data_IF_154755830910
#
_entry.id   IF_154755830910
#
_cell.length_a   1.000
_cell.length_b   1.000
_cell.length_c   1.000
_cell.angle_alpha   90.00
_cell.angle_beta   90.00
_cell.angle_gamma   90.00
#
_symmetry.space_group_name_H-M   'P 1'
#
loop_
_entity.id
_entity.type
_entity.pdbx_description
1 polymer ?
#
# COMPACT_ATOMS: atom_id res chain seq x y z
N UNK A 1 13.78 11.73 3.65
CA UNK A 1 14.21 12.01 2.17
C UNK A 1 14.17 13.42 1.70
N UNK A 2 14.27 13.82 1.05
CA UNK A 2 13.33 14.78 -0.04
C UNK A 2 12.66 14.41 -1.05
N UNK A 3 11.50 14.78 -1.33
CA UNK A 3 10.25 14.61 -2.08
C UNK A 3 10.99 14.64 -3.39
N UNK A 4 12.23 15.35 -3.78
CA UNK A 4 12.85 15.24 -5.22
C UNK A 4 13.97 14.58 -4.92
N UNK A 5 14.57 14.21 -4.39
CA UNK A 5 15.78 13.12 -4.13
C UNK A 5 15.86 12.04 -5.39
N UNK A 6 16.71 12.30 -5.90
CA UNK A 6 16.97 11.11 -7.27
C UNK A 6 17.22 10.08 -6.15
N UNK A 7 16.73 9.04 -5.91
CA UNK A 7 16.99 7.30 -5.87
C UNK A 7 18.04 6.87 -6.61
N UNK A 8 19.22 6.26 -5.92
CA UNK A 8 19.71 5.19 -6.60
C UNK A 8 18.81 4.35 -7.45
N UNK A 9 19.73 3.39 -8.29
CA UNK A 9 19.01 2.20 -9.47
C UNK A 9 19.25 1.10 -8.60
N UNK A 10 18.73 1.35 -7.51
CA UNK A 10 19.08 0.03 -6.70
C UNK A 10 17.50 -0.50 -6.15
N UNK A 11 17.09 -1.74 -6.03
CA UNK A 11 16.29 -2.39 -5.14
C UNK A 11 15.92 -2.12 -3.65
N UNK A 12 15.03 -1.02 -3.22
CA UNK A 12 14.76 -0.54 -1.97
C UNK A 12 14.30 -2.12 -0.92
N UNK A 13 14.14 -3.45 -1.43
CA UNK A 13 14.28 -4.71 -0.39
C UNK A 13 15.43 -5.50 -0.41
N UNK A 14 16.60 -5.67 -1.70
CA UNK A 14 17.30 -6.36 -1.77
C UNK A 14 18.26 -5.46 -1.97
N UNK A 15 18.69 -4.11 -1.94
CA UNK A 15 19.95 -3.40 -2.32
C UNK A 15 20.38 -3.98 -4.08
N UNK A 16 20.01 -4.60 -4.62
CA UNK A 16 20.33 -5.11 -6.14
C UNK A 16 20.19 -4.10 -6.76
N UNK A 17 21.33 -4.14 -8.03
CA UNK A 17 20.94 -2.87 -9.07
C UNK A 17 19.37 -3.66 -9.89
N UNK A 18 18.65 -2.76 -9.97
CA UNK A 18 17.81 -2.23 -10.81
C UNK A 18 17.71 -1.14 -12.16
N UNK A 19 17.42 -1.54 -13.15
CA UNK A 19 16.73 0.14 -14.02
C UNK A 19 14.96 0.02 -13.75
N UNK A 20 14.79 -1.03 -12.77
CA UNK A 20 13.07 -0.64 -12.78
C UNK A 20 12.29 0.17 -11.61
N UNK A 21 11.86 1.28 -12.55
CA UNK A 21 11.49 1.83 -11.63
C UNK A 21 9.96 1.95 -11.52
N UNK A 22 9.64 1.39 -9.95
CA UNK A 22 8.16 1.72 -9.79
C UNK A 22 7.79 2.87 -9.14
N UNK A 23 6.95 3.78 -9.73
CA UNK A 23 6.18 5.03 -8.90
C UNK A 23 5.22 4.87 -8.41
N UNK A 24 5.58 5.49 -7.49
CA UNK A 24 4.36 5.32 -6.18
C UNK A 24 3.76 6.54 -5.50
N UNK A 25 2.76 6.82 -5.32
CA UNK A 25 1.82 7.71 -5.26
C UNK A 25 1.79 7.32 -3.72
N UNK A 26 2.25 7.98 -2.68
CA UNK A 26 2.19 8.35 -1.39
C UNK A 26 1.33 9.00 -0.70
N UNK A 27 0.19 8.72 0.09
CA UNK A 27 -0.37 9.71 1.05
C UNK A 27 -0.85 9.75 2.32
N UNK A 28 -0.49 10.63 2.70
CA UNK A 28 -0.10 10.53 4.64
C UNK A 28 -1.21 12.24 5.21
N UNK A 29 -1.88 11.51 6.12
CA UNK A 29 -2.63 12.79 6.88
C UNK A 29 -2.34 12.22 8.60
N UNK A 30 -2.45 13.32 9.04
CA UNK A 30 -1.80 13.29 10.28
C UNK A 30 -3.01 12.28 11.56
N UNK A 31 -2.62 11.39 12.31
CA UNK A 31 -3.28 10.57 12.61
C UNK A 31 -4.72 11.11 13.86
N UNK A 32 -4.27 11.90 14.25
CA UNK A 32 -5.46 12.81 15.20
C UNK A 32 -6.77 13.40 14.00
N UNK A 33 -6.48 13.04 12.63
CA UNK A 33 -7.82 13.09 11.79
C UNK A 33 -8.87 11.83 12.21
N UNK A 34 -8.20 11.01 12.52
CA UNK A 34 -9.08 9.36 12.88
C UNK A 34 -10.27 9.71 13.95
N UNK A 35 -9.85 10.52 14.59
CA UNK A 35 -10.92 11.18 16.11
C UNK A 35 -12.01 11.85 15.10
N UNK A 36 -11.90 12.65 14.03
CA UNK A 36 -13.20 12.91 13.48
C UNK A 36 -14.53 12.00 12.71
N UNK A 37 -13.82 10.83 12.59
CA UNK A 37 -14.58 9.48 11.66
C UNK A 37 -15.64 9.28 13.34
N UNK A 38 -15.33 9.68 14.39
CA UNK A 38 -15.97 9.05 15.31
C UNK A 38 -17.29 9.85 15.88
N UNK A 39 -16.86 10.93 15.28
CA UNK A 39 -17.72 12.12 15.90
C UNK A 39 -18.43 12.59 14.27
N UNK A 40 -17.93 12.56 12.86
CA UNK A 40 -18.68 13.06 11.72
C UNK A 40 -18.01 11.92 10.58
N UNK A 41 -18.34 11.08 10.33
CA UNK A 41 -18.04 10.56 8.88
C UNK A 41 -17.72 11.53 7.77
N UNK A 42 -18.92 12.24 7.85
CA UNK A 42 -18.86 12.78 6.42
C UNK A 42 -17.61 13.90 6.58
N UNK A 43 -17.41 14.84 7.35
CA UNK A 43 -16.04 15.91 8.08
C UNK A 43 -15.64 14.97 7.71
N UNK A 44 -14.97 13.67 8.51
CA UNK A 44 -13.35 13.54 8.12
C UNK A 44 -13.26 13.34 7.28
N UNK A 45 -14.18 13.03 5.70
CA UNK A 45 -13.85 12.56 4.38
C UNK A 45 -13.58 13.78 3.88
N UNK A 46 -14.36 14.89 4.52
CA UNK A 46 -14.03 16.10 3.94
C UNK A 46 -12.43 16.86 3.80
N UNK A 47 -11.95 16.65 5.21
CA UNK A 47 -11.08 17.28 6.11
C UNK A 47 -9.81 16.57 5.89
N UNK A 48 -10.20 15.08 5.50
CA UNK A 48 -8.91 14.18 5.23
C UNK A 48 -8.44 14.24 3.41
N UNK A 49 -9.60 14.45 2.78
CA UNK A 49 -9.34 15.44 1.23
C UNK A 49 -8.40 16.74 1.32
N UNK A 50 -9.10 17.25 2.01
CA UNK A 50 -8.28 18.77 2.60
C UNK A 50 -6.53 18.76 2.59
N UNK A 51 -6.31 18.16 3.94
CA UNK A 51 -5.14 17.87 4.78
C UNK A 51 -4.04 17.12 4.15
N UNK A 52 -4.87 15.96 3.29
CA UNK A 52 -4.09 15.16 2.83
C UNK A 52 -2.98 15.61 2.00
N UNK A 53 -1.24 15.46 2.36
CA UNK A 53 -0.30 15.56 2.36
C UNK A 53 0.43 13.87 1.06
N UNK A 54 0.49 14.51 -0.20
CA UNK A 54 0.70 13.91 -1.32
C UNK A 54 1.80 13.83 -1.77
N UNK A 55 3.04 12.54 -1.48
CA UNK A 55 4.09 12.37 -2.16
C UNK A 55 4.52 11.67 -3.31
N UNK A 56 5.04 11.99 -4.79
CA UNK A 56 4.87 11.02 -5.71
C UNK A 56 6.63 10.65 -6.04
N UNK A 57 6.63 9.07 -5.35
CA UNK A 57 8.43 8.99 -5.19
C UNK A 57 8.27 7.87 -6.50
N UNK A 58 9.36 7.39 -6.91
CA UNK A 58 10.07 6.34 -7.78
C UNK A 58 11.19 5.53 -7.51
N UNK A 59 10.53 4.50 -6.83
CA UNK A 59 11.82 3.36 -5.92
C UNK A 59 12.00 2.30 -7.29
N UNK A 60 13.10 2.24 -6.86
CA UNK A 60 13.94 0.75 -7.65
C UNK A 60 13.56 -0.45 -6.96
N UNK A 61 12.90 -1.30 -7.78
CA UNK A 61 12.39 -2.51 -7.82
C UNK A 61 13.01 -3.81 -8.36
N UNK A 62 13.69 -4.74 -8.10
CA UNK A 62 14.53 -5.76 -9.23
C UNK A 62 13.27 -6.62 -9.26
N UNK A 63 13.45 -6.78 -10.49
CA UNK A 63 12.47 -8.19 -11.64
C UNK A 63 11.71 -9.00 -10.54
N UNK A 64 12.78 -10.11 -9.62
CA UNK A 64 12.22 -10.87 -8.40
C UNK A 64 10.84 -10.32 -7.48
N UNK A 65 11.67 -9.19 -6.85
CA UNK A 65 10.44 -8.55 -6.00
C UNK A 65 9.27 -7.84 -6.67
N UNK A 66 9.31 -7.24 -8.27
CA UNK A 66 8.16 -6.74 -8.89
C UNK A 66 7.52 -8.32 -9.66
N UNK A 67 8.00 -9.03 -9.25
CA UNK A 67 7.24 -10.17 -9.62
C UNK A 67 6.58 -11.41 -8.56
N UNK A 68 6.46 -11.16 -7.56
CA UNK A 68 6.43 -11.69 -6.47
C UNK A 68 5.31 -11.03 -6.17
N UNK A 69 5.53 -9.57 -6.33
CA UNK A 69 3.92 -8.41 -5.80
C UNK A 69 3.46 -8.67 -6.69
N UNK A 70 3.53 -9.28 -8.00
CA UNK A 70 2.62 -9.33 -9.32
C UNK A 70 1.43 -10.92 -9.10
N UNK A 71 2.49 -11.65 -8.45
CA UNK A 71 1.72 -12.74 -8.17
C UNK A 71 0.75 -13.08 -7.00
N UNK A 72 1.30 -11.82 -6.15
CA UNK A 72 0.60 -11.75 -4.90
C UNK A 72 -0.78 -10.40 -5.40
N UNK A 73 -0.63 -9.89 -6.08
CA UNK A 73 -1.90 -9.34 -6.91
C UNK A 73 -3.14 -10.22 -7.32
N UNK A 74 -2.63 -11.32 -8.40
CA UNK A 74 -2.99 -12.17 -8.63
C UNK A 74 -4.29 -12.97 -7.78
N UNK A 75 -3.36 -13.07 -6.80
CA UNK A 75 -4.34 -14.33 -5.44
C UNK A 75 -4.95 -13.40 -4.83
N UNK A 76 -4.77 -12.39 -4.96
CA UNK A 76 -5.55 -11.15 -3.70
C UNK A 76 -6.84 -11.05 -4.91
N UNK A 77 -6.91 -10.72 -6.53
CA UNK A 77 -8.06 -11.12 -7.15
C UNK A 77 -8.98 -12.17 -7.57
N UNK A 78 -7.83 -13.40 -7.42
CA UNK A 78 -8.77 -14.76 -7.43
C UNK A 78 -9.55 -15.03 -6.18
N UNK A 79 -9.02 -14.47 -4.79
CA UNK A 79 -9.67 -14.62 -3.49
C UNK A 79 -10.94 -13.60 -3.68
N UNK A 80 -10.54 -12.67 -3.97
CA UNK A 80 -11.69 -11.82 -4.16
C UNK A 80 -13.25 -12.13 -5.21
N UNK A 81 -12.50 -12.77 -6.26
CA UNK A 81 -13.42 -12.99 -7.15
C UNK A 81 -14.31 -14.20 -7.21
N UNK A 82 -13.80 -15.09 -5.95
CA UNK A 82 -14.32 -16.54 -5.45
C UNK A 82 -15.05 -15.76 -4.60
N UNK A 83 -14.52 -15.13 -3.37
CA UNK A 83 -15.75 -13.82 -2.27
C UNK A 83 -16.99 -13.57 -3.13
N UNK A 84 -16.91 -12.90 -4.29
CA UNK A 84 -17.96 -12.21 -5.27
C UNK A 84 -18.91 -13.46 -5.37
N UNK A 85 -18.07 -14.74 -5.96
CA UNK A 85 -18.94 -15.55 -7.04
C UNK A 85 -19.95 -16.59 -5.58
N UNK A 86 -19.28 -16.61 -4.45
CA UNK A 86 -19.30 -17.15 -3.08
C UNK A 86 -20.88 -16.80 -2.63
N UNK A 87 -20.89 -15.29 -2.67
CA UNK A 87 -22.08 -14.54 -2.30
C UNK A 87 -23.21 -14.55 -3.32
N UNK A 88 -22.72 -14.38 -5.11
CA UNK A 88 -23.83 -14.93 -6.08
C UNK A 88 -24.67 -16.11 -5.65
N UNK A 89 -23.70 -17.20 -5.54
CA UNK A 89 -24.09 -18.53 -5.41
C UNK A 89 -24.88 -18.43 -4.55
N UNK A 90 -24.86 -18.21 -2.94
CA UNK A 90 -25.52 -17.72 -2.07
C UNK A 90 -27.24 -17.59 -2.13
N UNK A 91 -27.34 -16.18 -3.20
CA UNK A 91 -28.23 -16.00 -3.76
C UNK A 91 -28.98 -16.65 -4.55
N UNK A 92 -28.23 -17.38 -5.60
CA UNK A 92 -28.87 -18.54 -6.61
C UNK A 92 -29.38 -19.62 -5.71
N UNK A 93 -28.98 -20.37 -4.62
CA UNK A 93 -29.02 -21.59 -3.54
C UNK A 93 -30.19 -21.32 -3.00
N UNK A 94 -30.39 -19.81 -2.75
CA UNK A 94 -31.18 -19.49 -1.22
C UNK A 94 -30.59 -19.94 0.08
N UNK A 95 -29.26 -20.28 -0.07
CA UNK A 95 -28.39 -20.92 1.14
C UNK A 95 -27.55 -20.21 1.34
N UNK A 96 -27.34 -19.82 3.10
CA UNK A 96 -26.48 -19.04 3.41
C UNK A 96 -25.05 -19.64 3.55
N UNK A 97 -25.24 -20.87 3.48
CA UNK A 97 -23.42 -21.50 3.56
C UNK A 97 -22.76 -21.02 2.56
N UNK A 98 -22.97 -20.68 1.35
CA UNK A 98 -21.68 -19.85 0.40
C UNK A 98 -22.06 -18.47 1.01
N UNK A 99 -22.73 -17.92 1.01
CA UNK A 99 -22.52 -16.66 1.63
C UNK A 99 -21.72 -16.62 2.39
N UNK A 100 -21.27 -17.00 3.52
CA UNK A 100 -20.77 -16.84 4.77
C UNK A 100 -18.82 -17.34 4.50
N UNK A 101 -18.98 -18.06 3.42
CA UNK A 101 -17.26 -18.64 2.91
C UNK A 101 -17.16 -17.65 2.19
N UNK A 102 -17.97 -16.95 1.38
CA UNK A 102 -17.81 -15.75 0.04
C UNK A 102 -17.25 -14.20 1.14
N UNK A 103 -17.84 -13.98 2.27
CA UNK A 103 -17.49 -13.17 3.34
C UNK A 103 -15.75 -13.00 3.47
N UNK A 104 -15.99 -14.70 3.47
CA UNK A 104 -14.75 -14.74 4.62
C UNK A 104 -13.43 -14.51 3.56
N UNK A 105 -13.92 -15.34 2.53
CA UNK A 105 -12.77 -15.04 1.22
C UNK A 105 -12.79 -13.78 1.06
N UNK A 106 -13.08 -13.13 0.91
CA UNK A 106 -13.12 -11.38 0.26
C UNK A 106 -12.86 -10.68 1.31
N UNK A 107 -12.83 -11.03 2.88
CA UNK A 107 -12.34 -10.24 4.03
C UNK A 107 -10.92 -10.66 3.80
N UNK A 108 -10.56 -12.07 3.88
CA UNK A 108 -9.19 -12.61 3.90
C UNK A 108 -8.05 -11.91 2.22
N UNK A 109 -8.91 -11.61 1.47
CA UNK A 109 -8.72 -11.13 -0.06
C UNK A 109 -7.78 -9.50 0.41
N UNK A 110 -8.96 -8.87 1.18
CA UNK A 110 -8.95 -7.76 1.67
C UNK A 110 -7.43 -7.43 2.25
N UNK A 111 -7.54 -8.53 3.28
CA UNK A 111 -6.16 -8.13 4.34
C UNK A 111 -4.83 -8.42 3.74
N UNK A 112 -4.93 -9.60 3.14
CA UNK A 112 -3.62 -10.37 2.30
C UNK A 112 -3.32 -9.52 1.08
N UNK A 113 -4.01 -8.93 0.57
CA UNK A 113 -4.18 -7.40 -0.44
C UNK A 113 -3.25 -6.04 0.31
N UNK A 114 -3.60 -6.21 1.67
CA UNK A 114 -3.15 -5.14 2.27
C UNK A 114 -1.79 -4.73 2.56
N UNK A 115 -1.51 -6.19 3.11
CA UNK A 115 -0.09 -6.74 4.37
C UNK A 115 0.96 -6.75 2.82
N UNK A 116 0.37 -7.77 1.82
CA UNK A 116 1.31 -8.41 0.49
C UNK A 116 1.80 -7.32 -0.44
N UNK A 117 0.83 -6.39 -0.87
CA UNK A 117 1.24 -5.90 -1.84
C UNK A 117 2.02 -4.07 -2.01
N UNK A 118 2.39 -4.21 -0.12
CA UNK A 118 2.68 -2.84 0.22
C UNK A 118 4.10 -3.11 0.13
N UNK A 119 5.18 -2.40 -0.33
CA UNK A 119 6.38 -2.55 -0.39
C UNK A 119 7.20 -1.77 0.30
N UNK A 120 6.71 -0.04 0.62
CA UNK A 120 7.36 0.68 1.37
C UNK A 120 5.85 1.21 2.43
N UNK A 121 6.10 1.73 3.41
CA UNK A 121 5.03 2.45 3.76
C UNK A 121 5.61 3.83 4.31
N UNK A 122 4.71 5.25 3.83
CA UNK A 122 5.39 6.52 4.51
C UNK A 122 4.64 6.63 6.32
N UNK A 123 6.07 7.03 6.89
CA UNK A 123 5.45 6.87 8.39
C UNK A 123 5.30 8.31 8.33
N UNK A 124 5.58 9.56 7.81
CA UNK A 124 5.35 10.65 8.03
C UNK A 124 5.75 11.47 6.52
N UNK A 125 4.41 12.39 6.20
CA UNK A 125 5.32 13.33 5.15
C UNK A 125 4.72 14.61 4.92
N UNK A 126 5.95 15.07 5.50
CA UNK A 126 6.19 16.99 5.46
C UNK A 126 5.90 17.84 4.04
N UNK A 127 6.05 18.96 3.78
CA UNK A 127 6.34 19.87 2.68
C UNK A 127 7.09 19.41 1.82
N UNK A 128 8.63 18.92 2.41
CA UNK A 128 9.98 18.98 2.01
C UNK A 128 10.22 17.78 1.91
N UNK A 129 10.16 16.66 2.76
CA UNK A 129 10.78 15.43 3.29
C UNK A 129 9.35 14.40 3.13
N UNK A 130 10.07 12.98 2.96
CA UNK A 130 9.06 11.85 3.49
C UNK A 130 9.76 11.01 3.96
N UNK A 131 9.25 10.39 5.06
CA UNK A 131 9.99 9.06 5.82
C UNK A 131 9.58 8.06 5.57
N UNK A 132 10.03 7.01 5.03
CA UNK A 132 9.49 5.67 4.66
C UNK A 132 9.85 4.54 5.57
N UNK A 133 9.08 3.71 5.60
CA UNK A 133 9.74 2.67 6.63
C UNK A 133 9.86 1.28 5.68
N UNK A 134 10.19 0.01 6.12
CA UNK A 134 10.54 -1.41 5.33
C UNK A 134 11.32 -1.33 3.86
N UNK A 135 12.39 -0.46 4.09
CA UNK A 135 13.45 0.22 2.86
C UNK A 135 14.72 -1.02 3.97
N UNK A 136 15.75 -1.65 3.17
CA UNK A 136 16.75 -1.68 3.78
C UNK A 136 17.92 -1.12 4.07
N UNK A 137 18.53 -1.56 5.00
CA UNK A 137 19.08 -1.29 5.89
C UNK A 137 20.60 -0.31 4.94
N UNK A 138 20.96 -1.30 4.25
CA UNK A 138 21.83 -0.77 3.13
C UNK A 138 21.67 -0.12 2.00
N UNK A 139 20.45 -0.25 1.70
CA UNK A 139 20.03 0.88 1.06
C UNK A 139 20.03 2.16 1.39
N UNK A 140 19.64 2.62 2.79
CA UNK A 140 19.24 3.76 3.58
C UNK A 140 21.15 3.91 3.80
N UNK A 141 22.34 3.29 3.63
CA UNK A 141 23.63 4.05 3.72
C UNK A 141 23.50 4.37 2.66
N UNK A 142 23.17 4.46 1.20
CA UNK A 142 23.62 5.17 -0.13
C UNK A 142 22.86 6.37 -0.16
N UNK A 143 21.93 6.32 0.76
CA UNK A 143 21.29 7.87 0.91
C UNK A 143 21.84 9.06 1.19
N UNK A 144 22.26 10.24 0.32
CA UNK A 144 22.91 11.29 1.31
C UNK A 144 22.50 11.51 2.44
N UNK A 145 23.19 11.92 3.78
CA UNK A 145 23.28 11.92 5.11
C UNK A 145 22.14 13.02 5.10
N UNK A 146 20.92 13.20 6.53
CA UNK A 146 19.72 13.82 6.36
C UNK A 146 20.86 15.07 6.91
N UNK A 147 19.83 15.98 6.45
CA UNK A 147 20.73 17.65 6.57
C UNK A 147 19.94 17.91 7.72
N UNK A 148 20.38 17.17 8.94
CA UNK A 148 19.56 17.91 10.45
C UNK A 148 18.01 17.89 11.00
#
# INVERSE_FOLDING_TARGET
MSKDAQLPDRCVKCNAFTTGRLRRKFSWHHPAIYILIVVAWLIYLIVAMIVRKRATVYLGLCEEHSAKRRTYIWITWLLALGGVAGFVLAIAANDGTPALIGVVLFLMAIVFGVITTRVTYPSKIDDRFVWLKGVNAEYLNQLPPWPG
#
